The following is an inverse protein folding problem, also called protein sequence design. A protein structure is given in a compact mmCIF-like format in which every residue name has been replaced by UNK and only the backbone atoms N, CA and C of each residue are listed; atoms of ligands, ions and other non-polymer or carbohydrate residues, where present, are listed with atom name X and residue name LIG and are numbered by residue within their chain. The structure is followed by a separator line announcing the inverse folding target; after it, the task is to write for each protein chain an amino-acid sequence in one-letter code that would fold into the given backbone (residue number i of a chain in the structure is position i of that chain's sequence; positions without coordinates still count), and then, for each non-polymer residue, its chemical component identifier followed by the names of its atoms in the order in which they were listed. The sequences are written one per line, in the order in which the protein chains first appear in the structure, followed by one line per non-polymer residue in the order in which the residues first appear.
data_IF_922576373666
#
_entry.id   IF_922576373666
#
_cell.length_a   1.000
_cell.length_b   1.000
_cell.length_c   1.000
_cell.angle_alpha   90.00
_cell.angle_beta   90.00
_cell.angle_gamma   90.00
#
_symmetry.space_group_name_H-M   'P 1'
#
loop_
_entity.id
_entity.type
_entity.pdbx_description
1 polymer ?
#
# COMPACT_ATOMS: atom_id res chain seq x y z
N UNK A 1 7.52 -9.19 24.09
CA UNK A 1 7.38 -9.44 22.90
C UNK A 1 8.71 -8.67 22.15
N UNK A 2 9.38 -9.84 21.02
CA UNK A 2 10.03 -9.31 20.47
C UNK A 2 10.17 -9.63 19.07
N UNK A 3 9.69 -8.51 18.19
CA UNK A 3 9.14 -8.96 16.59
C UNK A 3 9.79 -8.64 15.52
N UNK A 4 10.09 -9.65 14.96
CA UNK A 4 10.54 -9.46 13.73
C UNK A 4 9.36 -9.22 12.32
N UNK A 5 9.34 -7.60 11.54
CA UNK A 5 8.47 -7.82 10.32
C UNK A 5 9.39 -7.96 9.05
N UNK A 6 8.73 -9.22 8.56
CA UNK A 6 9.70 -9.42 6.99
C UNK A 6 8.88 -8.48 5.87
N UNK A 7 9.44 -8.20 4.95
CA UNK A 7 9.37 -7.20 3.78
C UNK A 7 9.82 -7.69 2.64
N UNK A 8 9.35 -7.49 1.66
CA UNK A 8 10.12 -7.56 -0.05
C UNK A 8 10.18 -6.34 -0.08
N UNK A 9 11.33 -6.17 -0.93
CA UNK A 9 11.78 -4.84 -1.79
C UNK A 9 11.46 -5.08 -3.45
N UNK A 10 10.24 -5.01 -3.35
CA UNK A 10 9.70 -5.45 -4.49
C UNK A 10 8.62 -4.01 -4.92
N UNK A 11 8.45 -3.05 -3.93
CA UNK A 11 7.73 -2.18 -3.84
C UNK A 11 8.01 -1.37 -2.48
N UNK A 12 7.87 -0.11 -2.89
CA UNK A 12 7.90 1.10 -1.65
C UNK A 12 6.39 0.58 -0.62
N UNK A 13 5.32 0.20 -1.18
CA UNK A 13 4.44 -0.12 -0.17
C UNK A 13 4.65 -0.96 0.58
N UNK A 14 4.87 -1.99 1.17
CA UNK A 14 5.25 -3.36 1.62
C UNK A 14 6.19 -2.87 2.58
N UNK A 15 7.60 -1.80 2.04
CA UNK A 15 8.07 -1.23 3.07
C UNK A 15 7.58 -0.15 3.68
N UNK A 16 6.55 0.66 3.38
CA UNK A 16 5.83 2.00 4.47
C UNK A 16 5.14 1.50 4.93
N UNK A 17 4.33 0.26 4.94
CA UNK A 17 3.38 -0.88 6.10
C UNK A 17 4.51 -1.07 6.76
N UNK A 18 5.21 -1.88 6.45
CA UNK A 18 6.39 -2.71 7.71
C UNK A 18 6.69 -1.81 8.75
N UNK A 19 7.17 -0.19 8.04
CA UNK A 19 7.56 0.88 8.81
C UNK A 19 6.17 1.39 10.22
N UNK A 20 5.17 1.28 9.44
CA UNK A 20 4.16 1.82 9.86
C UNK A 20 3.81 1.07 11.33
N UNK A 21 3.81 -0.67 11.13
CA UNK A 21 4.11 -1.04 12.36
C UNK A 21 4.84 -1.37 13.19
N UNK A 22 5.89 -1.04 12.77
CA UNK A 22 7.36 -1.47 13.76
C UNK A 22 7.25 0.10 14.29
N UNK A 23 6.36 1.16 13.85
CA UNK A 23 6.60 2.37 14.78
C UNK A 23 5.38 2.47 15.92
N UNK A 24 4.13 1.75 15.24
CA UNK A 24 3.44 1.45 16.37
C UNK A 24 4.06 0.33 17.83
N UNK A 25 5.00 -0.49 17.58
CA UNK A 25 5.07 -1.48 18.77
C UNK A 25 6.68 -0.33 19.20
N UNK A 26 7.35 -0.16 18.56
CA UNK A 26 8.42 1.00 19.13
C UNK A 26 7.74 2.48 20.09
N UNK A 27 6.53 2.72 19.60
CA UNK A 27 6.07 3.45 20.73
C UNK A 27 5.18 2.90 21.87
N UNK A 28 5.45 1.19 21.85
CA UNK A 28 4.31 1.26 23.18
C UNK A 28 5.61 0.58 24.31
N UNK A 29 7.36 0.51 23.40
CA UNK A 29 7.70 0.39 24.45
C UNK A 29 8.50 -1.67 24.15
N UNK A 30 8.01 -1.89 22.95
CA UNK A 30 8.37 -3.52 22.45
C UNK A 30 9.48 -3.16 21.83
N UNK A 31 10.03 -4.25 21.03
CA UNK A 31 11.64 -4.19 20.32
C UNK A 31 10.91 -4.81 19.10
N UNK A 32 11.31 -4.09 18.20
CA UNK A 32 10.89 -4.51 16.58
C UNK A 32 11.54 -4.18 15.55
N UNK A 33 12.15 -5.28 14.48
CA UNK A 33 12.77 -5.11 13.69
C UNK A 33 12.62 -5.09 11.80
N UNK A 34 12.32 -4.47 11.20
CA UNK A 34 12.66 -4.78 10.39
C UNK A 34 13.41 -5.50 9.30
N UNK A 35 13.66 -6.82 8.02
CA UNK A 35 13.91 -7.54 7.75
C UNK A 35 13.71 -7.52 6.12
N UNK A 36 14.64 -8.07 5.03
CA UNK A 36 14.36 -8.03 3.68
C UNK A 36 13.94 -9.84 3.94
N UNK A 37 12.70 -10.24 3.72
CA UNK A 37 12.84 -11.69 3.15
C UNK A 37 13.70 -12.30 2.22
N UNK A 38 14.01 -11.26 0.82
CA UNK A 38 14.96 -12.12 -0.14
C UNK A 38 16.39 -12.18 -0.16
N UNK A 39 16.37 -12.01 1.13
CA UNK A 39 18.25 -12.56 1.55
C UNK A 39 18.50 -13.29 2.13
N UNK A 40 17.16 -14.02 2.69
CA UNK A 40 17.73 -15.68 3.00
C UNK A 40 17.22 -16.32 1.55
N UNK A 41 16.99 -15.82 -0.10
CA UNK A 41 17.48 -16.80 -0.62
C UNK A 41 18.79 -16.83 -1.14
N UNK A 42 18.58 -17.83 -2.36
CA UNK A 42 20.08 -18.04 -3.15
C UNK A 42 20.12 -16.75 -3.68
N UNK A 43 21.40 -15.95 -4.28
CA UNK A 43 21.72 -14.46 -4.87
C UNK A 43 21.32 -14.44 -6.28
N UNK A 44 21.36 -15.92 -6.94
CA UNK A 44 20.41 -16.07 -8.08
C UNK A 44 18.98 -16.09 -8.06
N UNK A 45 18.25 -16.36 -6.94
CA UNK A 45 17.07 -16.47 -6.96
C UNK A 45 16.42 -14.47 -6.60
N UNK A 46 17.26 -14.51 -5.52
CA UNK A 46 16.92 -13.21 -5.26
C UNK A 46 17.22 -11.93 -6.02
N UNK A 47 18.03 -12.19 -6.81
CA UNK A 47 18.61 -11.16 -8.07
C UNK A 47 17.30 -11.57 -9.75
N UNK A 48 17.00 -12.49 -9.42
CA UNK A 48 15.50 -12.81 -10.65
C UNK A 48 14.25 -12.34 -10.05
N UNK A 49 13.89 -12.02 -8.78
CA UNK A 49 12.94 -11.75 -8.25
C UNK A 49 13.20 -10.20 -8.27
N UNK A 50 14.06 -9.68 -7.19
CA UNK A 50 14.11 -7.90 -7.37
C UNK A 50 14.19 -7.74 -8.60
N UNK A 51 15.47 -8.20 -9.64
CA UNK A 51 15.50 -7.25 -10.78
C UNK A 51 14.26 -7.35 -12.17
N UNK A 52 14.00 -8.39 -12.03
CA UNK A 52 12.56 -9.27 -12.43
C UNK A 52 11.64 -8.59 -12.39
N UNK A 53 11.19 -8.43 -11.26
CA UNK A 53 9.96 -7.84 -11.01
C UNK A 53 10.27 -6.20 -11.00
N UNK A 54 11.13 -5.20 -10.72
CA UNK A 54 11.07 -3.83 -11.17
C UNK A 54 11.57 -3.87 -12.75
N UNK A 55 12.25 -4.59 -13.51
CA UNK A 55 12.32 -4.18 -14.73
C UNK A 55 10.66 -5.23 -15.28
N UNK A 56 10.28 -5.69 -15.43
CA UNK A 56 8.58 -5.93 -15.54
C UNK A 56 7.71 -4.86 -15.19
N UNK A 57 7.92 -4.15 -14.11
CA UNK A 57 6.84 -3.19 -13.29
C UNK A 57 7.31 -1.84 -14.67
N UNK A 58 8.38 -1.23 -14.81
CA UNK A 58 8.92 -0.37 -15.10
C UNK A 58 8.92 -0.06 -16.87
N UNK A 59 8.98 -1.40 -17.16
CA UNK A 59 9.26 -1.59 -19.17
C UNK A 59 8.09 -2.43 -19.56
N UNK A 60 7.80 -3.57 -18.53
CA UNK A 60 7.05 -4.37 -19.39
C UNK A 60 5.84 -4.58 -18.66
N UNK A 61 4.79 -3.07 -18.23
CA UNK A 61 3.72 -3.50 -17.32
C UNK A 61 2.43 -4.44 -18.15
N UNK A 62 1.98 -4.41 -18.95
CA UNK A 62 1.36 -5.33 -20.44
C UNK A 62 1.91 -7.39 -19.46
N UNK A 63 2.92 -7.40 -19.55
CA UNK A 63 3.68 -8.42 -19.27
C UNK A 63 3.40 -8.85 -17.68
N UNK A 64 3.69 -7.88 -16.43
CA UNK A 64 3.77 -8.02 -15.30
C UNK A 64 2.41 -8.07 -15.00
N UNK A 65 1.22 -7.54 -15.70
CA UNK A 65 -0.13 -7.79 -15.14
C UNK A 65 -0.70 -9.65 -15.83
N UNK A 66 -0.13 -10.01 -16.92
CA UNK A 66 -0.46 -11.40 -17.30
C UNK A 66 0.36 -12.35 -16.26
N UNK A 67 1.18 -11.90 -15.97
CA UNK A 67 1.87 -12.69 -14.84
C UNK A 67 1.23 -12.93 -13.75
N UNK A 68 0.93 -12.01 -13.46
CA UNK A 68 -0.03 -11.78 -12.21
C UNK A 68 -1.70 -12.60 -12.28
N UNK A 69 -2.32 -12.21 -13.48
CA UNK A 69 -3.56 -13.12 -13.87
C UNK A 69 -3.07 -14.59 -14.43
N UNK A 70 -1.98 -14.86 -14.42
CA UNK A 70 -1.69 -16.33 -15.07
C UNK A 70 -1.39 -17.06 -14.06
N UNK A 71 -1.05 -16.44 -12.79
CA UNK A 71 -0.92 -16.99 -11.34
C UNK A 71 -2.55 -17.45 -10.17
N UNK A 72 -2.91 -16.09 -10.85
CA UNK A 72 -4.45 -16.48 -10.26
C UNK A 72 -5.28 -17.48 -11.10
N UNK A 73 -5.06 -17.66 -12.33
CA UNK A 73 -5.56 -18.96 -13.25
C UNK A 73 -4.46 -19.77 -12.53
N UNK A 74 -3.74 -20.19 -11.93
CA UNK A 74 -3.09 -21.17 -11.69
C UNK A 74 -2.80 -21.14 -10.27
N UNK A 75 -3.42 -21.58 -9.21
CA UNK A 75 -3.59 -21.51 -7.92
C UNK A 75 -2.28 -22.70 -6.87
N UNK A 76 -1.65 -23.42 -8.03
CA UNK A 76 -1.11 -24.36 -7.45
C UNK A 76 0.80 -23.75 -7.84
N UNK A 77 0.52 -22.50 -8.22
CA UNK A 77 1.70 -22.01 -8.62
C UNK A 77 2.69 -21.86 -7.38
N UNK A 78 2.43 -21.65 -6.20
CA UNK A 78 2.88 -21.48 -5.03
C UNK A 78 2.48 -22.63 -4.10
N UNK A 79 1.74 -23.33 -4.33
CA UNK A 79 1.31 -24.68 -3.90
C UNK A 79 3.01 -25.75 -3.90
N UNK A 80 3.13 -26.60 -2.07
CA UNK A 80 3.44 -27.00 -1.42
C UNK A 80 4.26 -28.02 -2.24
N UNK A 81 4.10 -28.46 -3.54
CA UNK A 81 4.39 -29.16 -5.05
C UNK A 81 4.83 -28.47 -5.73
N UNK A 82 4.51 -27.01 -5.64
CA UNK A 82 5.67 -26.30 -6.83
C UNK A 82 7.08 -26.34 -6.66
N UNK A 83 8.09 -26.16 -7.95
CA UNK A 83 9.30 -25.38 -8.15
C UNK A 83 9.52 -24.40 -6.93
N UNK A 84 8.21 -23.36 -6.94
CA UNK A 84 8.85 -22.39 -6.41
C UNK A 84 8.21 -22.03 -5.40
N UNK A 85 7.62 -23.04 -4.93
CA UNK A 85 7.32 -23.14 -3.22
C UNK A 85 9.03 -23.24 -2.49
N UNK A 86 8.96 -24.76 -3.39
CA UNK A 86 10.73 -25.25 -2.88
C UNK A 86 12.07 -24.61 -3.16
N UNK A 87 11.30 -23.29 -3.73
CA UNK A 87 12.36 -22.45 -3.51
C UNK A 87 12.36 -21.39 -2.04
N UNK A 88 11.07 -21.16 -2.04
CA UNK A 88 11.10 -20.35 -0.81
C UNK A 88 10.90 -21.40 0.40
N UNK A 89 11.15 -22.58 0.49
CA UNK A 89 10.77 -23.49 1.42
C UNK A 89 12.38 -23.77 1.72
N UNK A 90 13.09 -23.17 0.84
CA UNK A 90 15.04 -23.48 0.98
C UNK A 90 15.26 -22.33 2.00
N UNK A 91 14.43 -21.51 2.23
CA UNK A 91 14.96 -20.00 2.56
C UNK A 91 14.55 -20.27 3.85
N UNK A 92 13.61 -21.55 4.09
CA UNK A 92 12.96 -21.34 5.77
C UNK A 92 14.20 -21.49 6.99
N UNK A 93 15.20 -22.30 7.12
CA UNK A 93 15.97 -23.02 7.61
C UNK A 93 17.16 -21.34 8.30
N UNK A 94 17.46 -20.88 7.07
CA UNK A 94 18.84 -19.57 7.03
C UNK A 94 17.69 -18.51 8.02
N UNK A 95 16.65 -18.56 7.36
CA UNK A 95 15.61 -17.42 8.28
C UNK A 95 15.17 -17.63 9.82
N UNK A 96 14.94 -19.05 9.99
CA UNK A 96 15.02 -19.47 11.20
C UNK A 96 15.88 -19.52 11.93
N UNK A 97 17.34 -19.98 11.88
CA UNK A 97 18.37 -19.25 12.57
C UNK A 97 18.09 -17.76 12.78
N UNK A 98 18.25 -17.27 11.92
CA UNK A 98 18.33 -16.03 12.41
C UNK A 98 16.95 -15.15 12.92
N UNK A 99 15.80 -15.68 13.40
CA UNK A 99 15.19 -15.82 13.83
C UNK A 99 15.29 -15.94 15.42
N UNK A 100 15.93 -17.25 15.61
CA UNK A 100 16.25 -18.08 16.58
C UNK A 100 17.51 -17.45 17.34
N UNK A 101 18.13 -16.74 16.70
CA UNK A 101 19.58 -16.23 17.25
C UNK A 101 19.27 -14.86 17.74
N UNK A 102 18.61 -14.19 17.14
CA UNK A 102 17.77 -12.82 17.58
C UNK A 102 17.05 -12.96 18.08
N UNK A 103 16.32 -13.81 19.16
CA UNK A 103 15.57 -14.05 20.22
C UNK A 103 13.86 -13.54 19.62
N UNK A 104 13.56 -13.80 18.29
CA UNK A 104 12.68 -13.32 18.04
C UNK A 104 11.31 -13.98 18.75
N UNK A 105 10.10 -14.20 18.97
CA UNK A 105 9.22 -14.97 19.39
C UNK A 105 7.89 -14.46 18.81
N UNK A 106 7.90 -13.49 17.48
CA UNK A 106 6.58 -12.82 16.81
C UNK A 106 7.27 -12.30 15.63
N UNK A 107 6.54 -12.67 14.48
CA UNK A 107 6.90 -12.67 12.75
C UNK A 107 5.54 -11.99 12.12
N UNK A 108 6.02 -11.06 11.83
CA UNK A 108 4.69 -10.34 11.07
C UNK A 108 4.93 -10.28 9.25
N UNK A 109 4.13 -10.83 8.52
CA UNK A 109 4.46 -11.04 7.11
C UNK A 109 3.60 -9.74 6.23
N UNK A 110 4.47 -8.61 5.63
CA UNK A 110 3.91 -7.84 5.01
C UNK A 110 3.73 -8.13 3.33
N UNK A 111 3.88 -9.37 3.40
CA UNK A 111 4.71 -9.91 1.51
C UNK A 111 4.22 -11.54 1.72
N UNK A 112 3.60 -12.03 0.41
CA UNK A 112 3.16 -13.37 0.54
C UNK A 112 4.67 -14.33 -0.16
N UNK A 113 5.43 -14.28 0.10
CA UNK A 113 7.02 -14.74 0.18
C UNK A 113 7.27 -15.37 1.05
N UNK A 114 7.59 -14.11 2.42
CA UNK A 114 8.01 -14.63 3.36
C UNK A 114 6.77 -15.28 4.41
N UNK A 115 5.70 -15.01 3.68
CA UNK A 115 4.28 -15.90 4.78
C UNK A 115 4.60 -17.79 4.22
N UNK A 116 4.84 -17.31 3.25
CA UNK A 116 5.25 -19.15 2.46
C UNK A 116 6.78 -19.63 3.43
N UNK A 117 7.59 -19.56 3.34
CA UNK A 117 8.70 -19.54 4.21
C UNK A 117 8.57 -19.21 5.61
N UNK A 118 8.08 -18.75 6.27
CA UNK A 118 7.63 -18.75 7.82
C UNK A 118 6.68 -19.78 7.82
N UNK A 119 5.52 -20.21 6.81
CA UNK A 119 4.42 -21.31 7.16
C UNK A 119 5.65 -22.67 7.14
N UNK A 120 6.67 -22.34 6.70
CA UNK A 120 7.75 -23.93 6.17
C UNK A 120 8.34 -23.90 7.80
N UNK A 121 9.16 -23.02 8.15
CA UNK A 121 9.04 -22.59 9.71
C UNK A 121 8.54 -23.43 11.05
N UNK A 122 7.11 -23.24 10.84
CA UNK A 122 6.09 -23.47 11.83
C UNK A 122 6.04 -24.86 11.62
N UNK A 123 5.88 -25.86 10.30
CA UNK A 123 5.54 -26.98 9.75
C UNK A 123 7.31 -27.73 10.58
N UNK A 124 8.20 -27.43 10.46
CA UNK A 124 9.67 -28.00 10.70
C UNK A 124 10.26 -27.39 12.37
N UNK A 125 10.46 -26.12 12.30
CA UNK A 125 10.83 -25.89 13.02
C UNK A 125 10.49 -25.23 14.73
N UNK A 126 9.47 -24.62 14.34
CA UNK A 126 9.14 -24.02 15.93
C UNK A 126 7.34 -23.79 15.56
N UNK A 127 6.71 -24.43 15.58
CA UNK A 127 5.20 -24.05 15.98
C UNK A 127 4.70 -23.20 16.73
N UNK A 128 5.19 -22.79 17.70
CA UNK A 128 4.91 -21.78 18.99
C UNK A 128 5.26 -20.68 18.98
N UNK A 129 5.91 -20.65 17.27
CA UNK A 129 6.21 -18.81 17.16
C UNK A 129 4.70 -18.05 16.60
N UNK A 130 4.28 -16.65 16.90
CA UNK A 130 3.32 -15.79 16.70
C UNK A 130 3.64 -15.52 15.62
N UNK A 131 2.98 -15.85 14.57
CA UNK A 131 2.48 -15.35 13.28
C UNK A 131 1.46 -14.31 12.80
N UNK A 132 1.67 -14.03 12.34
CA UNK A 132 0.63 -13.11 11.18
C UNK A 132 0.83 -13.01 9.42
N UNK A 133 0.03 -12.37 8.92
CA UNK A 133 0.05 -11.98 7.84
C UNK A 133 -0.67 -10.42 7.34
N UNK A 134 0.00 -9.64 6.79
CA UNK A 134 -0.57 -8.39 6.67
C UNK A 134 -0.73 -8.11 4.89
N UNK A 135 -2.11 -7.92 4.65
CA UNK A 135 -2.67 -7.91 3.13
C UNK A 135 -2.35 -6.55 2.95
N UNK A 136 -1.86 -5.61 1.82
CA UNK A 136 -1.13 -4.36 1.48
C UNK A 136 -2.20 -3.57 0.11
N UNK A 137 -3.13 -4.51 -0.03
CA UNK A 137 -3.67 -4.32 -1.35
C UNK A 137 -5.31 -4.70 -1.09
N UNK A 138 -6.55 -3.75 -1.71
CA UNK A 138 -7.61 -4.61 -1.05
C UNK A 138 -7.92 -6.10 -2.26
N UNK A 139 -7.27 -6.55 -2.27
CA UNK A 139 -7.63 -7.81 -2.75
C UNK A 139 -7.21 -8.96 -1.80
N UNK A 140 -7.51 -10.68 -2.11
CA UNK A 140 -7.17 -11.86 -1.12
C UNK A 140 -5.83 -12.06 -2.68
N UNK A 141 -4.89 -11.95 -2.17
CA UNK A 141 -4.02 -12.33 -3.35
C UNK A 141 -3.51 -13.79 -3.24
N UNK A 142 -3.48 -14.34 -4.94
CA UNK A 142 -3.17 -15.25 -5.24
C UNK A 142 -2.40 -16.20 -3.96
N UNK A 143 -2.74 -17.56 -3.66
CA UNK A 143 -1.56 -18.42 -2.30
C UNK A 143 -1.56 -17.61 -1.10
N UNK A 144 -2.52 -16.53 -0.65
CA UNK A 144 -2.27 -16.32 0.55
C UNK A 144 -2.96 -17.10 1.47
N UNK A 145 -3.61 -18.23 0.61
CA UNK A 145 -4.60 -19.33 1.62
C UNK A 145 -3.16 -20.66 1.85
N UNK A 146 -2.69 -20.65 1.14
CA UNK A 146 -1.36 -21.43 0.96
C UNK A 146 -0.04 -21.18 2.10
N UNK A 147 -0.62 -19.65 3.28
CA UNK A 147 0.45 -19.37 4.32
C UNK A 147 -0.44 -20.26 5.19
N UNK A 148 0.20 -20.69 6.56
CA UNK A 148 -0.81 -21.15 7.59
C UNK A 148 -0.36 -20.27 8.86
N UNK A 149 -0.25 -19.24 8.91
CA UNK A 149 0.37 -18.34 9.69
C UNK A 149 -0.96 -17.66 10.92
N UNK A 150 -0.57 -17.51 11.74
CA UNK A 150 -1.67 -17.62 13.66
C UNK A 150 -2.67 -16.09 12.81
N UNK A 151 -2.36 -15.33 12.42
CA UNK A 151 -3.62 -14.17 11.70
C UNK A 151 -3.15 -13.85 10.46
N UNK A 152 -4.51 -13.63 9.60
CA UNK A 152 -4.55 -12.69 8.12
C UNK A 152 -5.25 -10.90 8.96
N UNK A 153 -4.22 -10.17 8.96
CA UNK A 153 -4.87 -8.74 8.79
C UNK A 153 -5.52 -8.08 7.50
N UNK A 154 -6.89 -7.93 7.48
CA UNK A 154 -7.21 -7.53 6.12
C UNK A 154 -7.48 -6.37 5.93
N UNK A 155 -7.58 -5.36 4.55
CA UNK A 155 -8.06 -4.41 4.71
C UNK A 155 -9.23 -3.38 4.66
N UNK A 156 -9.94 -4.63 5.04
CA UNK A 156 -11.79 -4.07 4.88
C UNK A 156 -12.36 -5.08 5.55
N UNK A 157 -13.51 -4.87 6.43
CA UNK A 157 -14.41 -5.96 6.79
C UNK A 157 -14.98 -6.79 5.09
N UNK A 158 -15.64 -6.38 4.36
CA UNK A 158 -16.21 -6.17 3.09
C UNK A 158 -15.22 -7.27 2.49
N UNK A 159 -13.95 -7.36 2.66
CA UNK A 159 -13.34 -8.49 1.62
C UNK A 159 -13.34 -9.49 2.54
N UNK A 160 -13.52 -9.78 4.05
CA UNK A 160 -13.68 -11.08 4.39
C UNK A 160 -13.99 -12.31 3.65
N UNK A 161 -15.22 -12.14 2.68
CA UNK A 161 -15.44 -13.33 1.91
C UNK A 161 -14.37 -13.65 1.20
N UNK A 162 -13.70 -12.69 0.19
CA UNK A 162 -12.89 -12.93 -0.51
C UNK A 162 -11.53 -13.68 -0.16
N UNK A 163 -11.23 -13.96 1.11
CA UNK A 163 -10.29 -14.03 1.95
C UNK A 163 -10.27 -15.47 2.31
N UNK A 164 -11.50 -15.83 2.91
CA UNK A 164 -12.67 -16.87 2.87
C UNK A 164 -12.38 -18.17 1.78
N UNK A 165 -12.79 -17.62 0.64
CA UNK A 165 -12.58 -17.88 -0.37
C UNK A 165 -11.31 -18.38 -1.46
N UNK A 166 -10.16 -17.35 -0.49
CA UNK A 166 -9.01 -17.71 -1.13
C UNK A 166 -8.25 -18.58 -0.30
N UNK A 167 -8.79 -19.14 0.91
CA UNK A 167 -8.23 -20.37 1.93
C UNK A 167 -8.17 -20.10 2.78
N UNK A 168 -8.06 -18.95 3.63
CA UNK A 168 -8.03 -18.42 4.92
C UNK A 168 -9.35 -18.93 5.91
N UNK A 169 -8.94 -19.32 6.90
CA UNK A 169 -10.44 -19.78 8.01
C UNK A 169 -10.78 -18.48 8.88
N UNK A 170 -11.95 -18.59 8.73
CA UNK A 170 -12.54 -16.99 8.72
C UNK A 170 -12.12 -16.58 10.59
N UNK A 171 -11.84 -17.78 11.36
CA UNK A 171 -11.26 -17.21 12.76
C UNK A 171 -9.76 -16.82 12.88
N UNK A 172 -9.21 -16.61 11.63
CA UNK A 172 -7.63 -16.08 11.39
C UNK A 172 -8.08 -14.82 11.48
N UNK A 173 -9.15 -14.12 10.30
CA UNK A 173 -9.33 -13.21 9.93
C UNK A 173 -9.43 -11.75 10.64
N UNK A 174 -8.80 -10.56 10.18
CA UNK A 174 -8.79 -9.71 11.43
C UNK A 174 -8.80 -8.93 10.28
N UNK A 175 -10.20 -7.68 10.46
CA UNK A 175 -10.26 -6.78 9.43
C UNK A 175 -9.51 -5.58 10.05
N UNK A 176 -8.53 -5.19 9.72
CA UNK A 176 -7.56 -4.23 10.51
C UNK A 176 -7.53 -2.75 10.10
N UNK A 177 -7.54 -2.44 8.55
CA UNK A 177 -7.01 -1.89 7.45
C UNK A 177 -5.79 -1.47 7.14
N UNK A 178 -4.98 -1.35 5.92
CA UNK A 178 -3.73 -1.23 5.60
C UNK A 178 -3.04 -0.31 6.34
N UNK A 179 -2.11 -0.48 7.35
CA UNK A 179 -1.18 0.25 8.19
C UNK A 179 -0.18 1.02 6.86
N UNK A 180 -0.61 2.34 7.84
CA UNK A 180 0.09 3.45 7.13
C UNK A 180 1.06 4.13 7.85
N UNK A 181 1.62 5.30 7.34
CA UNK A 181 2.21 6.15 8.69
C UNK A 181 1.55 7.15 9.35
N UNK A 182 1.77 6.92 10.92
CA UNK A 182 1.32 7.84 11.71
C UNK A 182 0.38 9.12 11.36
N UNK A 183 1.36 10.03 10.97
CA UNK A 183 1.53 11.29 10.32
C UNK A 183 -0.23 11.74 9.46
N UNK A 184 -0.50 10.21 8.82
CA UNK A 184 -1.95 10.16 8.17
C UNK A 184 -3.16 10.39 8.88
N UNK A 185 -3.02 9.75 10.24
CA UNK A 185 -4.03 10.05 11.26
C UNK A 185 -4.10 11.44 11.79
N UNK A 186 -3.40 12.02 11.53
CA UNK A 186 -3.64 13.68 12.18
C UNK A 186 -3.41 14.41 11.02
N UNK A 187 -4.39 15.13 11.20
CA UNK A 187 -5.03 16.55 10.36
C UNK A 187 -4.91 17.91 10.92
N UNK A 188 -3.85 18.28 9.94
CA UNK A 188 -3.65 19.68 10.11
C UNK A 188 -5.04 20.41 9.26
N UNK A 189 -5.49 21.58 10.09
CA UNK A 189 -6.62 22.62 9.29
C UNK A 189 -5.95 23.02 7.33
N UNK A 190 -7.28 22.65 6.84
CA UNK A 190 -7.08 22.80 5.45
C UNK A 190 -6.52 23.90 5.24
N UNK A 191 -6.97 24.99 5.78
CA UNK A 191 -6.13 26.73 5.30
C UNK A 191 -5.07 27.08 5.81
N UNK A 192 -4.39 26.54 6.46
CA UNK A 192 -3.21 26.10 7.22
C UNK A 192 -2.01 25.46 6.27
N UNK A 193 -2.39 24.16 5.91
CA UNK A 193 -1.76 23.43 5.13
C UNK A 193 -1.90 23.99 3.65
N UNK A 194 -2.63 24.63 3.27
CA UNK A 194 -2.57 25.63 2.35
C UNK A 194 -1.49 26.40 2.60
N UNK A 195 -1.62 27.05 3.31
CA UNK A 195 -0.38 28.31 3.47
C UNK A 195 0.75 27.88 3.66
N UNK A 196 0.97 26.46 4.59
CA UNK A 196 2.34 25.62 4.13
C UNK A 196 2.87 25.46 2.47
N UNK A 197 2.06 25.33 1.49
CA UNK A 197 2.60 25.08 -0.02
C UNK A 197 2.47 26.97 -0.76
N UNK A 198 2.20 27.35 -0.18
CA UNK A 198 1.77 29.10 -1.10
C UNK A 198 0.79 29.43 -1.49
N UNK A 199 -0.83 28.07 -1.15
CA UNK A 199 -1.56 28.04 -1.81
C UNK A 199 -2.55 29.01 -0.75
N UNK A 200 -3.55 29.88 -2.15
CA UNK A 200 -4.48 30.57 -1.56
C UNK A 200 -5.78 29.85 -0.72
N UNK A 201 -5.87 30.04 0.15
CA UNK A 201 -7.15 29.32 1.57
C UNK A 201 -8.56 29.05 0.55
N UNK A 202 -8.88 30.14 -0.05
CA UNK A 202 -9.90 30.13 -0.62
C UNK A 202 -9.82 29.13 -2.12
N UNK A 203 -9.12 28.99 -2.89
CA UNK A 203 -8.77 28.45 -3.89
C UNK A 203 -9.16 27.14 -3.56
N UNK A 204 -9.45 26.14 -4.72
CA UNK A 204 -9.64 24.57 -4.37
C UNK A 204 -8.26 24.21 -5.14
N UNK A 205 -7.69 23.13 -4.51
CA UNK A 205 -6.63 22.76 -4.51
C UNK A 205 -6.48 21.13 -5.02
N UNK A 206 -6.10 20.62 -6.45
CA UNK A 206 -5.98 18.94 -6.84
C UNK A 206 -4.45 18.84 -6.77
N UNK A 207 -4.26 18.25 -5.73
CA UNK A 207 -2.92 17.01 -5.79
C UNK A 207 -2.83 16.59 -6.73
N UNK A 208 -1.62 16.05 -7.45
CA UNK A 208 -1.32 14.71 -8.75
C UNK A 208 -0.39 14.26 -8.45
N UNK A 209 -0.32 13.07 -8.21
CA UNK A 209 1.04 12.17 -7.54
C UNK A 209 0.51 10.98 -7.65
N UNK A 210 1.45 10.11 -8.70
CA UNK A 210 1.03 8.64 -9.13
C UNK A 210 2.22 7.88 -8.33
N UNK A 211 2.67 7.73 -7.06
CA UNK A 211 3.36 6.61 -6.14
C UNK A 211 4.88 7.63 -6.32
N UNK A 212 5.84 7.26 -5.47
CA UNK A 212 7.45 7.65 -5.23
C UNK A 212 8.20 7.56 -6.74
N UNK A 213 7.72 6.64 -7.52
CA UNK A 213 8.84 6.61 -8.98
C UNK A 213 8.49 7.71 -9.97
N UNK A 214 6.64 8.53 -9.78
CA UNK A 214 6.05 8.94 -10.76
C UNK A 214 6.04 8.50 -12.27
N UNK A 215 4.93 7.39 -11.90
CA UNK A 215 5.17 6.87 -13.34
C UNK A 215 3.57 7.21 -13.80
N UNK A 216 3.10 6.64 -14.88
CA UNK A 216 2.08 7.04 -15.47
C UNK A 216 1.55 8.01 -16.28
N UNK A 217 0.09 8.65 -16.92
CA UNK A 217 -0.06 10.01 -17.28
C UNK A 217 0.26 11.45 -16.89
N UNK A 218 1.07 11.53 -16.05
CA UNK A 218 1.29 12.39 -15.78
C UNK A 218 1.15 13.87 -16.28
N UNK A 219 2.45 13.96 -17.35
CA UNK A 219 2.96 14.80 -18.30
C UNK A 219 1.56 15.19 -19.02
N UNK A 220 0.68 14.48 -19.76
CA UNK A 220 -0.76 14.26 -20.37
C UNK A 220 -1.46 15.50 -19.37
N UNK A 221 -1.73 14.48 -18.61
CA UNK A 221 -2.57 15.31 -17.24
C UNK A 221 -2.35 16.56 -16.68
N UNK A 222 -1.42 16.97 -16.43
CA UNK A 222 -0.70 18.03 -16.43
C UNK A 222 -0.84 19.13 -17.01
N UNK A 223 -0.64 18.95 -18.64
CA UNK A 223 -1.01 19.86 -19.94
C UNK A 223 -2.31 19.92 -19.82
N UNK A 224 -3.22 18.83 -20.38
CA UNK A 224 -4.56 19.28 -20.07
C UNK A 224 -5.30 19.68 -18.78
N UNK A 225 -4.77 19.79 -17.95
CA UNK A 225 -5.28 20.28 -16.73
C UNK A 225 -4.89 21.73 -16.39
N UNK A 226 -3.92 22.35 -16.83
CA UNK A 226 -3.15 23.74 -16.86
C UNK A 226 -3.96 24.62 -17.59
N UNK A 227 -4.37 23.87 -18.91
CA UNK A 227 -4.78 24.43 -20.07
C UNK A 227 -6.41 24.94 -19.80
N UNK A 228 -6.88 24.14 -19.04
CA UNK A 228 -7.90 24.21 -18.74
C UNK A 228 -8.82 24.82 -16.79
N UNK A 229 -7.95 24.51 -15.81
CA UNK A 229 -8.10 24.98 -14.81
C UNK A 229 -8.17 26.23 -14.74
N UNK A 230 -9.33 27.05 -13.74
CA UNK A 230 -8.97 28.86 -13.39
C UNK A 230 -8.02 29.14 -12.75
N UNK A 231 -8.08 30.38 -12.30
CA UNK A 231 -7.77 31.44 -11.67
C UNK A 231 -7.10 31.26 -10.30
N UNK A 232 -8.65 30.18 -9.82
CA UNK A 232 -8.95 29.76 -8.49
C UNK A 232 -9.20 28.43 -8.19
N UNK A 233 -8.33 27.32 -9.34
CA UNK A 233 -8.18 26.31 -9.08
C UNK A 233 -6.51 26.38 -9.41
N UNK A 234 -6.25 25.59 -7.74
CA UNK A 234 -4.54 25.07 -8.04
C UNK A 234 -3.91 24.23 -8.12
N UNK A 235 -2.85 23.46 -8.83
CA UNK A 235 -2.50 22.16 -9.09
C UNK A 235 -0.63 22.07 -8.57
N UNK A 236 -0.72 21.33 -7.73
CA UNK A 236 0.34 20.44 -6.84
C UNK A 236 0.57 19.17 -7.63
N UNK A 237 1.42 18.93 -8.47
CA UNK A 237 2.48 17.87 -9.05
C UNK A 237 3.09 17.39 -8.42
N UNK A 238 3.25 16.43 -7.90
CA UNK A 238 4.35 15.49 -6.97
C UNK A 238 4.98 14.50 -8.18
N UNK A 239 6.03 15.03 -9.05
CA UNK A 239 7.09 13.97 -10.05
C UNK A 239 7.71 12.95 -9.09
N UNK A 240 7.69 13.02 -7.61
CA UNK A 240 8.47 11.55 -7.16
C UNK A 240 9.89 11.86 -7.79
N UNK A 241 10.65 10.51 -7.71
CA UNK A 241 11.88 10.14 -8.08
C UNK A 241 12.27 9.97 -10.11
N UNK A 242 10.99 10.30 -10.27
CA UNK A 242 11.29 10.99 -12.10
C UNK A 242 11.96 12.51 -12.29
N UNK A 243 13.02 12.80 -11.82
CA UNK A 243 13.47 14.26 -12.25
C UNK A 243 13.75 14.69 -13.59
N UNK A 244 13.32 13.22 -14.62
CA UNK A 244 13.23 13.55 -15.84
C UNK A 244 11.95 14.50 -16.25
N UNK A 245 10.85 13.90 -15.60
CA UNK A 245 9.89 14.69 -15.52
C UNK A 245 9.44 15.80 -14.87
N UNK A 246 9.76 15.69 -13.33
CA UNK A 246 9.90 17.35 -12.47
C UNK A 246 10.89 18.63 -13.58
N UNK A 247 12.12 18.20 -14.02
CA UNK A 247 12.77 19.41 -14.55
C UNK A 247 11.65 19.73 -15.90
N UNK A 248 11.15 18.67 -16.52
CA UNK A 248 10.64 19.16 -17.98
C UNK A 248 9.26 19.85 -17.72
N UNK A 249 8.58 19.58 -16.64
CA UNK A 249 7.21 20.65 -15.96
C UNK A 249 7.39 21.32 -15.28
N UNK A 250 8.61 21.46 -14.44
CA UNK A 250 8.97 22.88 -13.88
C UNK A 250 9.36 23.71 -14.61
N UNK A 251 10.19 23.47 -15.76
CA UNK A 251 10.71 24.36 -16.89
C UNK A 251 9.49 24.98 -17.69
N UNK A 252 8.05 23.93 -18.19
CA UNK A 252 7.22 24.45 -18.93
C UNK A 252 5.84 25.58 -18.04
N UNK A 253 6.11 25.43 -16.49
CA UNK A 253 4.91 25.86 -16.02
C UNK A 253 5.71 27.10 -15.20
N UNK A 254 7.24 27.50 -15.33
CA UNK A 254 7.82 28.60 -14.72
C UNK A 254 6.66 29.66 -14.65
N UNK A 255 6.77 30.48 -13.40
CA UNK A 255 5.75 31.80 -13.58
C UNK A 255 4.52 31.68 -13.44
N UNK A 256 3.87 30.47 -13.86
CA UNK A 256 2.28 29.84 -13.34
C UNK A 256 1.86 30.30 -12.10
N UNK A 257 1.28 30.83 -11.56
CA UNK A 257 0.82 30.96 -10.21
C UNK A 257 -0.06 30.06 -9.61
N UNK A 258 -0.72 29.12 -10.33
CA UNK A 258 -1.56 27.93 -10.14
C UNK A 258 -1.14 27.43 -10.20
N UNK A 259 0.25 26.91 -10.78
CA UNK A 259 0.61 25.14 -10.93
C UNK A 259 1.95 25.06 -10.64
N UNK A 260 2.05 24.08 -9.66
CA UNK A 260 2.84 23.88 -8.08
C UNK A 260 3.59 22.41 -8.80
N UNK A 261 5.11 22.34 -9.40
CA UNK A 261 6.11 21.34 -9.51
C UNK A 261 7.14 20.95 -9.11
N UNK A 262 6.47 19.90 -8.08
CA UNK A 262 7.17 19.55 -7.14
C UNK A 262 8.21 18.08 -7.34
N UNK A 263 9.30 17.73 -7.22
CA UNK A 263 9.73 16.73 -6.89
C UNK A 263 9.75 15.67 -6.13
N UNK A 264 10.15 15.08 -5.47
CA UNK A 264 10.15 14.07 -4.63
C UNK A 264 9.85 14.60 -3.01
N UNK A 265 8.26 14.63 -2.81
CA UNK A 265 7.70 15.13 -0.96
C UNK A 265 7.93 14.74 -0.17
N UNK A 266 8.41 15.29 1.36
CA UNK A 266 8.29 14.06 2.39
C UNK A 266 7.28 14.66 3.17
N UNK A 267 6.68 15.63 3.05
CA UNK A 267 5.26 16.42 3.87
C UNK A 267 4.11 15.82 2.93
N UNK A 268 3.88 14.48 2.75
CA UNK A 268 2.81 13.87 1.42
C UNK A 268 1.78 13.97 2.57
N UNK A 269 1.84 13.95 4.21
CA UNK A 269 0.47 14.03 4.79
C UNK A 269 -0.27 15.28 4.95
N UNK A 270 0.75 16.42 4.92
CA UNK A 270 0.49 18.10 4.67
C UNK A 270 -0.10 18.32 3.64
N UNK A 271 0.87 17.66 2.72
CA UNK A 271 0.11 17.84 1.31
C UNK A 271 -1.26 17.20 0.74
N UNK A 272 -1.56 16.49 1.19
CA UNK A 272 -3.13 15.44 1.43
C UNK A 272 -4.06 16.64 2.44
N UNK A 273 -3.72 17.19 3.21
CA UNK A 273 -4.89 18.02 4.70
C UNK A 273 -4.87 19.18 3.68
N UNK A 274 -3.90 19.64 2.79
CA UNK A 274 -4.33 21.03 1.70
C UNK A 274 -5.12 20.88 0.23
N UNK A 275 -5.63 19.95 0.40
CA UNK A 275 -6.14 18.99 -1.16
C UNK A 275 -7.80 19.13 -1.20
N UNK A 276 -8.08 19.36 -1.76
CA UNK A 276 -9.71 19.41 -1.89
C UNK A 276 -10.29 18.00 -3.13
N UNK A 277 -8.93 17.61 -4.06
CA UNK A 277 -9.51 16.41 -4.54
C UNK A 277 -7.80 15.61 -4.85
N UNK A 278 -7.50 14.63 -4.89
CA UNK A 278 -6.54 14.08 -5.26
C UNK A 278 -6.53 13.16 -6.55
N UNK A 279 -5.70 13.34 -7.38
CA UNK A 279 -5.46 12.30 -8.47
C UNK A 279 -3.95 11.49 -8.73
N UNK A 280 -4.57 10.20 -8.08
CA UNK A 280 -3.40 9.40 -8.21
C UNK A 280 -3.33 7.60 -8.97
N UNK A 281 -2.51 6.83 -8.80
CA UNK A 281 -2.72 5.67 -9.28
C UNK A 281 -3.07 4.73 -8.09
N UNK A 282 -4.14 3.83 -8.38
CA UNK A 282 -4.79 2.75 -7.21
C UNK A 282 -3.56 1.57 -6.62
N UNK A 283 -2.58 2.71 -6.05
CA UNK A 283 -1.97 1.60 -5.38
C UNK A 283 -1.90 1.61 -3.62
N UNK A 284 -2.39 0.20 -3.12
CA UNK A 284 -3.14 0.36 -1.90
C UNK A 284 -2.41 1.14 -0.88
N UNK A 285 -0.82 1.50 -0.61
CA UNK A 285 -0.89 2.84 0.61
C UNK A 285 -1.39 4.05 0.26
N UNK A 286 -1.48 4.12 -0.69
CA UNK A 286 -1.07 5.62 -1.98
C UNK A 286 -3.11 6.17 -1.41
N UNK A 287 -4.38 4.84 -1.54
CA UNK A 287 -5.56 4.68 -1.77
C UNK A 287 -5.76 5.07 -0.06
N UNK A 288 -5.37 4.40 0.92
CA UNK A 288 -5.11 4.10 1.88
C UNK A 288 -4.92 5.56 3.17
N UNK A 289 -4.20 6.14 2.52
CA UNK A 289 -3.32 7.56 2.83
C UNK A 289 -4.29 8.55 2.79
N UNK A 290 -4.83 8.87 0.88
CA UNK A 290 -6.13 9.56 0.93
C UNK A 290 -7.54 9.32 1.82
N UNK A 291 -7.70 7.79 2.16
CA UNK A 291 -8.69 7.11 2.85
C UNK A 291 -8.70 7.88 4.18
N UNK A 292 -7.49 7.87 4.90
CA UNK A 292 -7.09 8.37 6.55
C UNK A 292 -7.37 10.19 6.35
N UNK A 293 -7.57 10.69 5.30
CA UNK A 293 -7.31 11.98 4.84
C UNK A 293 -8.80 12.23 4.83
N UNK A 294 -10.31 11.20 4.54
CA UNK A 294 -11.23 11.35 3.95
C UNK A 294 -11.25 12.14 2.65
N UNK A 295 -10.26 12.14 1.71
CA UNK A 295 -9.73 12.87 0.73
C UNK A 295 -10.35 11.91 -0.94
N UNK A 296 -11.51 12.56 -1.34
CA UNK A 296 -11.89 12.57 -2.90
C UNK A 296 -10.94 11.65 -3.61
N UNK A 297 -10.95 10.90 -4.80
CA UNK A 297 -9.52 10.67 -5.48
C UNK A 297 -10.49 10.45 -6.56
N UNK A 298 -9.65 11.00 -7.53
CA UNK A 298 -9.92 10.47 -9.09
C UNK A 298 -8.69 9.52 -9.37
N UNK A 299 -8.98 8.40 -9.29
CA UNK A 299 -7.87 7.40 -9.91
C UNK A 299 -7.77 6.69 -11.56
N UNK A 300 -6.26 7.12 -11.76
CA UNK A 300 -5.66 6.50 -13.04
C UNK A 300 -5.95 5.13 -13.56
N UNK A 301 -5.75 4.88 -14.30
CA UNK A 301 -5.88 2.98 -14.87
C UNK A 301 -4.66 2.67 -14.19
N UNK A 302 -5.36 1.29 -13.86
CA UNK A 302 -3.81 0.34 -12.63
C UNK A 302 -2.78 -0.32 -13.99
N UNK A 303 -1.83 0.40 -13.30
CA UNK A 303 -0.45 0.01 -13.56
C UNK A 303 -0.42 -1.27 -13.62
N UNK A 304 -0.22 -2.27 -12.37
CA UNK A 304 -0.01 -3.45 -12.25
C UNK A 304 -1.78 -4.34 -11.53
N UNK A 305 -1.81 -5.28 -12.22
CA UNK A 305 -3.10 -6.37 -12.37
C UNK A 305 -3.82 -6.28 -10.52
N UNK A 306 -2.75 -6.18 -9.59
CA UNK A 306 -3.36 -6.02 -8.06
C UNK A 306 -4.47 -4.50 -7.70
N UNK A 307 -3.64 -3.86 -8.96
CA UNK A 307 -4.29 -1.96 -8.52
C UNK A 307 -5.26 -2.27 -8.96
N UNK A 308 -6.03 -2.86 -10.05
CA UNK A 308 -7.27 -3.29 -10.79
C UNK A 308 -7.95 -3.57 -9.28
N UNK A 309 -8.05 -4.36 -8.37
CA UNK A 309 -8.73 -4.50 -7.12
C UNK A 309 -8.78 -3.52 -6.22
N UNK A 310 -7.86 -2.47 -6.28
CA UNK A 310 -7.89 -1.42 -5.19
C UNK A 310 -8.67 0.06 -6.08
N UNK A 311 -8.51 0.00 -7.43
CA UNK A 311 -9.27 0.74 -8.39
C UNK A 311 -11.02 0.20 -7.66
N UNK A 312 -10.81 -1.19 -8.20
CA UNK A 312 -12.81 -1.59 -8.26
C UNK A 312 -13.13 -1.55 -6.54
N UNK A 313 -12.23 -1.47 -5.66
CA UNK A 313 -12.60 -1.32 -4.22
C UNK A 313 -13.39 -0.22 -3.93
N UNK A 314 -12.30 1.24 -4.45
CA UNK A 314 -12.75 1.95 -3.87
C UNK A 314 -13.94 2.87 -4.86
N UNK A 315 -13.87 2.43 -6.21
CA UNK A 315 -14.68 2.99 -7.23
C UNK A 315 -16.34 2.32 -7.10
N UNK A 316 -16.57 1.15 -6.50
CA UNK A 316 -17.58 0.36 -6.26
C UNK A 316 -18.17 1.01 -4.51
N UNK A 317 -17.48 1.27 -4.01
CA UNK A 317 -17.48 2.14 -2.55
C UNK A 317 -17.68 3.53 -2.75
N UNK A 318 -17.71 4.10 -3.88
CA UNK A 318 -18.80 5.14 -4.45
C UNK A 318 -17.06 6.67 -3.33
N UNK A 319 -16.25 6.02 -3.29
CA UNK A 319 -14.82 7.04 -2.76
C UNK A 319 -13.80 7.31 -3.61
N UNK A 320 -14.00 6.49 -4.97
CA UNK A 320 -13.03 7.86 -6.36
C UNK A 320 -14.30 7.05 -7.51
N UNK A 321 -13.28 8.23 -8.27
CA UNK A 321 -14.01 7.81 -9.58
C UNK A 321 -13.02 7.44 -11.01
N UNK A 322 -12.77 7.10 -11.66
CA UNK A 322 -11.56 6.94 -13.04
C UNK A 322 -12.29 7.16 -14.23
N UNK A 323 -11.38 6.72 -15.19
CA UNK A 323 -11.75 7.10 -16.64
C UNK A 323 -10.19 6.42 -17.34
N UNK A 324 -11.21 6.39 -18.99
CA UNK A 324 -9.92 5.68 -19.79
C UNK A 324 -8.81 6.36 -20.37
N UNK A 325 -8.85 7.43 -20.49
CA UNK A 325 -8.04 8.61 -21.07
C UNK A 325 -7.54 9.66 -20.28
N UNK A 326 -6.25 10.19 -20.34
CA UNK A 326 -5.93 11.58 -19.25
C UNK A 326 -6.74 13.27 -19.59
N UNK A 327 -7.48 13.01 -20.75
CA UNK A 327 -8.36 13.94 -21.45
C UNK A 327 -9.79 13.94 -20.33
N UNK A 328 -10.31 12.61 -20.23
CA UNK A 328 -11.20 12.31 -19.10
C UNK A 328 -11.12 11.85 -18.25
N UNK A 329 -9.81 11.80 -17.42
CA UNK A 329 -9.67 11.72 -15.87
C UNK A 329 -9.13 13.72 -15.51
N UNK A 330 -8.59 14.49 -15.79
CA UNK A 330 -8.68 15.87 -16.52
C UNK A 330 -10.12 16.78 -16.12
N UNK A 331 -10.88 15.80 -17.20
CA UNK A 331 -12.50 16.30 -16.87
C UNK A 331 -13.19 16.10 -15.81
N UNK A 332 -12.97 14.60 -15.04
CA UNK A 332 -13.88 13.78 -13.90
C UNK A 332 -12.91 14.96 -12.99
N UNK A 333 -11.84 15.67 -12.89
CA UNK A 333 -11.01 16.01 -11.59
C UNK A 333 -11.75 17.80 -11.98
N UNK A 334 -12.03 18.76 -12.85
CA UNK A 334 -12.68 19.73 -12.85
C UNK A 334 -14.61 19.46 -12.73
N UNK A 335 -15.18 18.69 -12.81
CA UNK A 335 -16.36 18.85 -12.68
C UNK A 335 -16.23 18.16 -11.00
N UNK A 336 -15.55 17.00 -10.36
CA UNK A 336 -15.55 16.96 -8.57
C UNK A 336 -15.40 18.06 -8.10
N UNK A 337 -13.88 19.34 -8.97
CA UNK A 337 -13.98 20.53 -8.43
C UNK A 337 -14.92 21.25 -8.06
N UNK A 338 -15.31 21.60 -9.23
CA UNK A 338 -17.09 22.35 -9.28
C UNK A 338 -18.17 21.45 -8.27
N UNK A 339 -18.47 20.09 -7.99
CA UNK A 339 -19.06 19.81 -6.94
C UNK A 339 -19.02 19.55 -5.76
N UNK A 340 -19.01 20.61 -4.57
CA UNK A 340 -18.45 19.76 -3.44
C UNK A 340 -19.24 19.25 -2.45
N UNK A 341 -20.86 18.97 -2.64
CA UNK A 341 -21.63 17.96 -2.27
C UNK A 341 -21.12 16.65 -2.74
N UNK A 342 -20.95 16.48 -3.93
CA UNK A 342 -20.41 15.27 -4.47
C UNK A 342 -18.91 14.68 -3.77
N UNK A 343 -18.16 15.54 -3.64
CA UNK A 343 -17.17 15.37 -2.85
C UNK A 343 -17.39 14.96 -1.05
N UNK A 344 -18.23 15.76 -0.79
CA UNK A 344 -18.63 14.94 0.61
C UNK A 344 -19.03 13.99 0.62
N UNK A 345 -20.04 13.72 -0.43
CA UNK A 345 -20.70 12.54 -0.38
C UNK A 345 -19.23 11.07 -0.27
N UNK A 346 -18.18 11.96 -1.33
CA UNK A 346 -16.77 10.67 -1.56
C UNK A 346 -16.65 10.44 -0.37
N UNK A 347 -15.75 11.54 0.55
CA UNK A 347 -15.67 11.69 1.79
C UNK A 347 -16.27 10.49 2.75
N UNK A 348 -17.74 11.00 2.82
CA UNK A 348 -18.31 10.10 3.63
C UNK A 348 -18.33 8.19 3.45
N UNK A 349 -18.26 7.96 2.36
CA UNK A 349 -18.18 6.93 1.20
C UNK A 349 -16.84 6.35 1.60
N UNK A 350 -15.49 6.56 2.01
CA UNK A 350 -14.42 6.45 2.10
C UNK A 350 -14.50 5.86 3.54
N UNK A 351 -15.23 7.11 4.45
CA UNK A 351 -14.73 6.90 5.82
C UNK A 351 -15.68 5.60 6.32
N UNK A 352 -16.90 4.87 5.57
CA UNK A 352 -17.28 3.87 6.01
C UNK A 352 -16.61 2.47 5.28
N UNK A 353 -16.05 2.86 4.48
CA UNK A 353 -15.14 1.21 3.76
C UNK A 353 -14.32 1.09 4.29
N UNK A 354 -13.06 1.85 4.79
CA UNK A 354 -11.70 1.78 5.53
C UNK A 354 -11.69 2.00 6.59
N UNK A 355 -11.44 0.97 7.46
CA UNK A 355 -10.81 0.76 8.64
C UNK A 355 -9.93 1.97 9.37
N UNK A 356 -9.68 2.70 10.20
CA UNK A 356 -8.21 3.52 10.59
C UNK A 356 -7.79 2.71 11.42
N UNK A 357 -6.52 3.15 12.46
CA UNK A 357 -5.88 2.80 13.56
C UNK A 357 -4.94 1.51 13.22
N UNK A 358 -4.97 0.71 11.80
CA UNK A 358 -5.00 -0.56 11.57
C UNK A 358 -3.48 -1.04 12.19
N UNK A 359 -2.34 0.04 12.51
CA UNK A 359 -1.15 -0.93 13.02
C UNK A 359 -1.33 -0.90 14.81
N UNK A 360 -2.32 -0.43 15.08
CA UNK A 360 -2.80 -0.68 16.54
C UNK A 360 -2.98 -1.84 16.36
N UNK A 361 -4.79 -1.60 15.83
CA UNK A 361 -5.40 -3.16 15.44
C UNK A 361 -4.38 -4.91 15.51
N UNK A 362 -2.90 -4.61 14.80
CA UNK A 362 -2.25 -5.56 14.82
C UNK A 362 -1.70 -5.45 16.16
N UNK A 363 -1.20 -4.50 16.39
CA UNK A 363 -0.14 -4.41 17.52
C UNK A 363 -1.03 -4.98 18.60
N UNK A 364 -2.05 -4.62 19.00
CA UNK A 364 -3.34 -5.81 20.52
C UNK A 364 -3.28 -6.66 19.84
N UNK A 365 -3.85 -7.00 18.80
CA UNK A 365 -4.38 -8.94 18.03
C UNK A 365 -2.86 -9.45 18.72
N UNK A 366 -1.67 -9.02 18.20
CA UNK A 366 -0.17 -9.83 18.16
C UNK A 366 -0.22 -9.85 19.73
N UNK A 367 -0.17 -8.95 20.62
CA UNK A 367 -0.27 -8.97 22.23
C UNK A 367 -0.80 -9.86 22.51
N UNK A 368 -2.02 -10.28 22.33
CA UNK A 368 -3.23 -10.98 22.73
C UNK A 368 -2.43 -12.14 22.25
N UNK A 369 -2.17 -12.78 21.28
CA UNK A 369 -1.83 -14.27 20.47
C UNK A 369 -0.25 -14.11 21.07
N UNK A 370 0.34 -13.26 21.35
CA UNK A 370 1.75 -13.46 21.92
C UNK A 370 1.03 -14.61 23.65
N UNK A 371 0.54 -13.56 24.45
CA UNK A 371 -0.18 -13.80 25.68
C UNK A 371 -0.82 -15.46 25.69
N UNK A 372 -1.37 -15.37 24.54
CA UNK A 372 -2.01 -16.92 24.53
C UNK A 372 -1.02 -18.29 24.27
N UNK A 373 -0.12 -17.72 23.20
CA UNK A 373 1.13 -18.55 23.07
C UNK A 373 1.55 -19.35 24.56
N UNK A 374 2.15 -18.31 24.98
CA UNK A 374 2.70 -18.58 26.72
C UNK A 374 2.00 -19.46 27.26
N UNK A 375 0.81 -19.14 27.26
CA UNK A 375 0.22 -19.88 28.60
C UNK A 375 0.10 -21.26 28.29
N UNK A 376 0.13 -21.97 26.52
CA UNK A 376 -0.35 -22.87 26.38
C UNK A 376 1.12 -23.80 26.14
N UNK A 377 2.23 -22.93 26.83
CA UNK A 377 3.54 -23.77 26.88
C UNK A 377 4.00 -23.98 28.44
N UNK A 378 3.26 -23.10 29.18
CA UNK A 378 3.13 -23.51 31.01
C UNK A 378 2.18 -24.51 30.99
N UNK A 379 0.90 -24.80 30.16
CA UNK A 379 0.39 -26.31 30.70
C UNK A 379 0.52 -27.70 30.35
#
# INVERSE_FOLDING_TARGET
MKTLILSCDTGEGHNSCAKAIREAFLSRGEECDICEALHFLSEGAQKLITSGHTFMYRHTPKLYQSGYRFSENHPDMFHESSRLYEMFAKAALPLYEHIRDGGYDTVICVHLFPALMVTKILELHDPSLCTAFVATDYTCSPSVGDSRLGRCFIPAPSLAGDFVSGGIRPELIVPSGIPIRPEFYTRTPKAEAKRSFGIEPSHQHLVAMTGSIGCGPLKELTETLAETMTYEQELTVVCGANEKLHRHLASRYAGWANIHILGFEKNVSLLLDSADLYLTKPGGISVTEAAAKALPMVLIDAIAAVEEYNLDFFTKAGAAVTAATPEELAACCLELLAQPERRAEMSAAIADAVPLNAAETIYETMCELHRMSIKAVDM
#
